data_IF_016302072366
#
_entry.id   IF_016302072366
#
_cell.length_a   1.000
_cell.length_b   1.000
_cell.length_c   1.000
_cell.angle_alpha   90.00
_cell.angle_beta   90.00
_cell.angle_gamma   90.00
#
_symmetry.space_group_name_H-M   'P 1'
#
loop_
_entity.id
_entity.type
_entity.pdbx_description
1 polymer ?
#
# COMPACT_ATOMS: atom_id res chain seq x y z
N UNK A 1 44.22 8.80 23.34
CA UNK A 1 43.72 7.26 24.07
C UNK A 1 42.28 7.39 23.33
N UNK A 2 42.14 6.24 23.06
CA UNK A 2 40.94 5.81 21.94
C UNK A 2 39.89 5.35 23.52
N UNK A 3 39.23 5.51 23.80
CA UNK A 3 38.84 4.42 24.84
C UNK A 3 37.48 3.52 24.41
N UNK A 4 37.57 2.33 23.97
CA UNK A 4 36.56 1.52 22.81
C UNK A 4 35.24 1.90 23.87
N UNK A 5 34.12 2.32 23.46
CA UNK A 5 32.82 1.95 24.20
C UNK A 5 32.48 0.79 23.60
N UNK A 6 32.47 0.05 24.79
CA UNK A 6 31.72 -1.92 24.78
C UNK A 6 30.48 -1.28 24.56
N UNK A 7 29.41 -1.96 23.73
CA UNK A 7 28.11 -2.10 23.73
C UNK A 7 27.63 -3.97 23.93
N UNK A 8 27.13 -4.03 24.38
CA UNK A 8 26.89 -4.89 24.98
C UNK A 8 25.30 -5.37 24.46
N UNK A 9 25.57 -6.90 23.74
CA UNK A 9 24.18 -7.19 22.26
C UNK A 9 23.26 -7.76 23.73
N UNK A 10 21.87 -7.21 23.40
CA UNK A 10 20.41 -7.02 24.39
C UNK A 10 19.20 -7.48 23.63
N UNK A 11 18.70 -8.52 24.22
CA UNK A 11 17.46 -8.74 23.43
C UNK A 11 16.18 -7.99 23.29
N UNK A 12 16.57 -6.63 24.31
CA UNK A 12 15.21 -5.66 24.26
C UNK A 12 15.98 -4.12 24.43
N UNK A 13 15.38 -3.08 23.92
CA UNK A 13 16.17 -2.01 24.40
C UNK A 13 15.74 -1.47 26.11
N UNK A 14 16.36 -1.15 26.79
CA UNK A 14 16.28 -1.17 28.55
C UNK A 14 15.74 0.61 28.05
N UNK A 15 14.54 0.58 27.99
CA UNK A 15 13.48 1.52 28.18
C UNK A 15 12.50 1.96 29.48
N UNK A 16 12.57 0.81 30.41
CA UNK A 16 12.11 1.44 31.60
C UNK A 16 12.81 1.29 32.61
N UNK A 17 14.27 1.40 32.10
CA UNK A 17 15.31 2.43 33.40
C UNK A 17 15.78 3.71 33.04
N UNK A 18 15.60 4.68 33.74
CA UNK A 18 16.43 5.32 33.94
C UNK A 18 17.17 6.03 33.13
N UNK A 19 17.66 6.41 32.12
CA UNK A 19 18.86 6.92 31.21
C UNK A 19 19.30 8.24 31.47
N UNK A 20 20.44 8.53 31.94
CA UNK A 20 21.41 9.86 31.85
C UNK A 20 19.71 11.11 32.79
N UNK A 21 19.24 10.56 33.85
CA UNK A 21 18.22 11.42 34.42
C UNK A 21 16.87 11.67 34.00
N UNK A 22 16.75 10.62 33.21
CA UNK A 22 15.59 11.03 32.00
C UNK A 22 14.68 9.60 32.37
N UNK A 23 13.73 9.88 32.64
CA UNK A 23 12.79 8.53 32.21
C UNK A 23 11.92 9.00 30.93
N UNK A 24 12.14 7.68 29.94
CA UNK A 24 11.21 7.73 28.34
C UNK A 24 9.45 7.24 29.40
N UNK A 25 8.99 8.68 28.71
CA UNK A 25 7.33 8.68 28.63
C UNK A 25 6.78 6.82 27.74
N UNK A 26 5.86 7.09 27.84
CA UNK A 26 5.56 6.05 26.70
C UNK A 26 4.89 6.33 25.35
N UNK A 27 5.14 7.51 25.30
CA UNK A 27 5.32 7.74 23.58
C UNK A 27 6.38 7.73 23.52
N UNK A 28 7.95 8.18 24.31
CA UNK A 28 9.06 8.14 24.24
C UNK A 28 9.30 6.59 23.66
N UNK A 29 8.62 5.48 24.11
CA UNK A 29 8.98 4.65 24.40
C UNK A 29 8.53 3.69 22.81
N UNK A 30 7.24 4.11 22.49
CA UNK A 30 6.88 4.29 21.86
C UNK A 30 7.58 4.31 19.88
N UNK A 31 7.90 5.58 20.20
CA UNK A 31 9.08 6.34 19.16
C UNK A 31 10.31 5.80 19.04
N UNK A 32 10.54 5.31 20.21
CA UNK A 32 12.16 4.79 19.78
C UNK A 32 11.95 3.31 19.54
N UNK A 33 10.45 2.36 19.95
CA UNK A 33 10.64 0.88 19.47
C UNK A 33 10.23 1.37 17.93
N UNK A 34 9.07 2.15 17.41
CA UNK A 34 8.94 2.16 16.14
C UNK A 34 9.87 2.90 15.25
N UNK A 35 10.89 3.76 15.43
CA UNK A 35 11.16 4.52 14.64
C UNK A 35 13.05 4.12 14.56
N UNK A 36 13.14 3.78 16.00
CA UNK A 36 14.83 3.80 16.70
C UNK A 36 14.90 5.44 17.10
N UNK A 37 14.45 6.27 16.85
CA UNK A 37 14.78 7.53 17.18
C UNK A 37 13.40 8.27 17.94
N UNK A 38 13.63 9.18 19.35
CA UNK A 38 13.15 9.74 20.58
C UNK A 38 12.04 10.84 19.66
N UNK A 39 11.78 11.35 18.83
CA UNK A 39 11.50 12.22 18.19
C UNK A 39 11.53 13.65 18.43
N UNK A 40 12.23 13.57 19.77
CA UNK A 40 12.48 15.49 20.20
C UNK A 40 13.48 15.09 21.20
N UNK A 41 14.43 16.35 21.26
CA UNK A 41 15.23 16.64 22.35
C UNK A 41 15.04 16.55 23.65
N UNK A 42 15.63 15.62 24.72
CA UNK A 42 15.48 15.53 26.07
C UNK A 42 16.59 15.97 26.60
N UNK A 43 16.39 16.47 27.70
CA UNK A 43 17.76 17.40 28.66
C UNK A 43 18.57 15.63 29.97
N UNK A 44 19.67 15.36 29.27
CA UNK A 44 20.68 14.30 29.73
C UNK A 44 21.00 14.98 30.83
N UNK A 45 21.98 14.20 32.04
CA UNK A 45 22.63 15.00 32.86
C UNK A 45 24.08 13.58 32.66
N UNK A 46 25.02 14.01 31.75
CA UNK A 46 26.09 12.56 31.63
C UNK A 46 26.69 12.76 32.64
N UNK A 47 27.61 11.56 32.95
CA UNK A 47 28.34 11.42 34.00
C UNK A 47 29.48 12.66 34.00
N UNK A 48 29.95 12.78 35.06
CA UNK A 48 31.05 13.74 34.96
C UNK A 48 30.62 15.51 34.38
N UNK A 49 29.30 15.88 34.07
CA UNK A 49 28.63 17.08 33.95
C UNK A 49 27.53 17.45 35.06
N UNK A 50 27.38 18.41 35.41
CA UNK A 50 26.76 18.93 36.27
C UNK A 50 25.37 19.45 35.86
N UNK A 51 25.71 20.20 34.26
CA UNK A 51 24.39 21.02 34.04
C UNK A 51 23.81 20.11 32.89
N UNK A 52 22.60 19.65 32.77
CA UNK A 52 21.89 18.95 31.85
C UNK A 52 22.09 19.35 30.36
N UNK A 53 22.50 18.47 29.46
CA UNK A 53 22.45 18.92 27.99
C UNK A 53 21.67 18.58 27.07
N UNK A 54 20.83 19.14 26.55
CA UNK A 54 19.97 19.07 25.29
C UNK A 54 20.56 17.82 24.18
N UNK A 55 19.85 16.31 24.67
CA UNK A 55 20.32 15.22 23.70
C UNK A 55 19.64 14.82 22.74
N UNK A 56 19.88 14.31 21.42
CA UNK A 56 19.02 13.57 20.64
C UNK A 56 19.04 12.13 21.45
N UNK A 57 18.23 11.15 21.24
CA UNK A 57 18.52 9.98 21.63
C UNK A 57 18.20 8.88 20.72
N UNK A 58 18.60 8.18 20.18
CA UNK A 58 18.19 7.12 19.32
C UNK A 58 18.51 5.45 20.09
N UNK A 59 18.19 4.29 19.36
CA UNK A 59 18.38 2.60 19.24
C UNK A 59 19.52 2.67 18.81
N UNK A 60 20.49 2.21 18.88
CA UNK A 60 21.52 1.06 17.86
C UNK A 60 20.67 -0.24 17.62
N UNK A 61 19.91 -0.03 16.28
CA UNK A 61 19.28 -1.62 15.90
C UNK A 61 20.40 -3.08 16.08
N UNK A 62 21.97 -3.11 15.72
CA UNK A 62 22.22 -4.05 16.22
C UNK A 62 22.14 -4.65 17.66
N UNK A 63 22.84 -3.86 18.40
CA UNK A 63 23.06 -3.95 19.63
C UNK A 63 21.89 -3.87 20.55
N UNK A 64 20.67 -3.06 20.20
CA UNK A 64 19.70 -2.45 21.26
C UNK A 64 19.74 -1.62 22.11
N UNK A 65 21.04 -0.91 22.03
CA UNK A 65 21.74 0.01 22.98
C UNK A 65 21.02 1.16 23.12
N UNK A 66 20.72 2.02 23.95
CA UNK A 66 20.32 3.44 23.88
C UNK A 66 21.60 4.32 23.61
N UNK A 67 21.55 5.03 21.98
CA UNK A 67 22.46 6.09 22.25
C UNK A 67 22.26 7.31 22.61
N UNK A 68 23.02 8.05 23.25
CA UNK A 68 23.03 10.08 23.27
C UNK A 68 23.88 10.45 22.65
N UNK A 69 23.52 11.72 21.90
CA UNK A 69 24.30 12.94 21.54
C UNK A 69 23.67 14.33 21.88
N UNK A 70 24.61 14.88 22.77
CA UNK A 70 24.54 15.97 23.15
C UNK A 70 23.87 17.11 21.38
N UNK A 71 23.49 18.35 21.39
CA UNK A 71 22.70 18.71 20.40
C UNK A 71 23.73 20.12 20.20
N UNK A 72 24.58 20.26 21.26
CA UNK A 72 25.77 21.02 20.97
C UNK A 72 27.07 20.41 19.87
N UNK A 73 27.01 19.03 19.54
CA UNK A 73 27.78 18.65 18.89
C UNK A 73 27.17 18.14 17.30
N UNK A 74 26.29 18.88 17.58
CA UNK A 74 25.31 18.33 16.21
C UNK A 74 25.06 19.63 15.11
N UNK A 75 25.05 19.55 13.93
CA UNK A 75 25.41 20.99 13.00
C UNK A 75 24.55 20.30 12.12
N UNK A 76 23.16 20.81 11.93
CA UNK A 76 22.11 20.77 11.00
C UNK A 76 22.88 21.35 9.71
N UNK A 77 22.37 20.86 8.29
CA UNK A 77 22.75 21.48 7.31
C UNK A 77 22.14 22.32 6.61
N UNK A 78 22.53 23.60 5.91
CA UNK A 78 21.62 23.97 5.18
C UNK A 78 20.53 23.75 4.03
N UNK A 79 21.22 22.72 3.50
CA UNK A 79 20.95 22.13 1.77
C UNK A 79 21.22 20.54 2.48
N UNK A 80 20.15 19.93 1.45
CA UNK A 80 19.86 18.23 2.04
C UNK A 80 19.60 17.76 0.21
N UNK A 81 20.65 17.22 -0.13
CA UNK A 81 20.30 16.44 -1.34
C UNK A 81 20.15 17.69 -2.35
N UNK A 82 20.14 18.31 -2.43
CA UNK A 82 19.77 19.75 -3.22
C UNK A 82 18.84 20.29 -3.15
N UNK A 83 18.23 20.42 -1.62
CA UNK A 83 17.18 20.86 -1.51
C UNK A 83 17.70 21.97 -0.10
N UNK A 84 17.57 23.27 -0.16
CA UNK A 84 17.65 24.36 0.77
C UNK A 84 16.31 24.09 2.12
N UNK A 85 16.80 23.71 3.10
CA UNK A 85 15.68 23.56 4.49
C UNK A 85 15.37 25.41 4.48
N UNK A 86 13.54 25.47 5.14
CA UNK A 86 13.92 26.40 5.89
C UNK A 86 14.35 26.32 7.35
N UNK A 87 14.24 27.75 7.62
CA UNK A 87 14.52 28.07 8.91
C UNK A 87 13.54 27.25 9.89
N UNK A 88 12.19 27.47 9.89
CA UNK A 88 11.62 26.32 10.72
C UNK A 88 11.77 24.95 10.51
N UNK A 89 12.19 24.42 8.98
CA UNK A 89 12.52 22.62 9.47
C UNK A 89 14.11 22.82 9.99
N UNK A 90 14.86 23.45 9.81
CA UNK A 90 16.08 23.39 10.58
C UNK A 90 15.83 22.86 11.80
N UNK A 91 14.98 24.55 12.67
CA UNK A 91 14.79 24.16 14.06
C UNK A 91 13.96 22.36 14.29
N UNK A 92 12.99 22.36 13.66
CA UNK A 92 12.40 21.27 13.56
C UNK A 92 13.54 20.15 14.09
N UNK A 93 14.30 19.91 13.24
CA UNK A 93 15.32 19.12 13.27
C UNK A 93 16.67 19.16 14.43
N UNK A 94 16.89 20.24 14.50
CA UNK A 94 17.37 20.88 15.80
C UNK A 94 16.67 20.39 16.97
N UNK A 95 15.51 20.27 17.37
CA UNK A 95 14.41 20.24 18.14
C UNK A 95 14.57 18.41 18.11
N UNK A 96 15.07 17.36 17.45
CA UNK A 96 15.05 16.46 17.40
C UNK A 96 13.62 15.63 16.54
N UNK A 97 12.67 16.42 15.46
CA UNK A 97 11.44 15.99 15.14
C UNK A 97 11.79 15.63 13.72
N UNK A 98 10.72 15.00 13.48
CA UNK A 98 10.76 14.75 11.61
C UNK A 98 10.19 15.78 11.00
N UNK A 99 11.07 16.14 9.70
CA UNK A 99 10.59 17.08 9.16
C UNK A 99 9.90 16.56 7.65
N UNK A 100 8.94 16.54 6.70
CA UNK A 100 9.09 15.84 5.06
C UNK A 100 9.71 17.13 4.25
N UNK A 101 10.22 16.80 3.55
CA UNK A 101 11.10 17.08 2.75
C UNK A 101 10.92 16.69 1.20
N UNK A 102 10.53 17.24 0.07
CA UNK A 102 10.44 16.90 -1.15
C UNK A 102 11.21 17.68 -2.21
N UNK A 103 11.22 16.70 -3.53
CA UNK A 103 11.86 17.35 -4.78
C UNK A 103 13.89 16.88 -4.55
N UNK A 104 14.26 15.97 -3.11
CA UNK A 104 15.54 15.39 -3.02
C UNK A 104 16.08 15.28 -4.16
N UNK A 105 17.33 15.06 -4.33
CA UNK A 105 18.25 14.36 -5.83
C UNK A 105 18.86 13.39 -5.74
N UNK A 106 18.33 11.94 -5.79
CA UNK A 106 19.59 10.87 -5.44
C UNK A 106 21.10 11.16 -6.37
N UNK A 107 21.64 10.39 -6.08
CA UNK A 107 23.39 9.78 -6.77
C UNK A 107 22.72 9.63 -8.34
N UNK A 108 21.60 8.96 -8.37
CA UNK A 108 21.72 8.50 -9.81
C UNK A 108 20.18 9.74 -10.77
N UNK A 109 20.48 10.66 -10.28
CA UNK A 109 19.68 12.17 -10.68
C UNK A 109 17.98 11.64 -10.52
N UNK A 110 17.68 10.65 -9.72
CA UNK A 110 15.89 11.11 -9.69
C UNK A 110 15.68 11.73 -8.28
N UNK A 111 14.23 12.15 -8.67
CA UNK A 111 13.62 13.22 -7.50
C UNK A 111 13.25 12.02 -6.71
N UNK A 112 13.28 12.37 -5.55
CA UNK A 112 12.10 11.89 -4.14
C UNK A 112 12.36 12.52 -3.14
N UNK A 113 11.07 12.26 -2.18
CA UNK A 113 10.83 12.77 -1.37
C UNK A 113 10.92 11.68 0.59
N UNK A 114 11.05 12.61 1.32
CA UNK A 114 11.19 11.78 2.37
C UNK A 114 11.16 12.20 3.88
N UNK A 115 10.30 11.32 4.96
CA UNK A 115 10.94 11.98 6.16
C UNK A 115 12.26 12.32 6.57
N UNK A 116 13.09 13.08 6.96
CA UNK A 116 13.97 13.65 7.39
C UNK A 116 14.00 13.74 9.14
N UNK A 117 15.25 12.81 9.77
CA UNK A 117 15.17 12.71 11.31
C UNK A 117 16.34 12.71 11.90
N UNK A 118 17.25 13.29 12.54
CA UNK A 118 18.25 13.18 13.19
C UNK A 118 17.89 11.55 14.10
N UNK A 119 19.49 10.62 13.74
CA UNK A 119 19.64 9.87 14.46
C UNK A 119 21.41 9.90 15.37
N UNK A 120 21.19 9.50 16.06
CA UNK A 120 22.37 9.75 17.48
C UNK A 120 23.27 8.62 17.09
N UNK A 121 22.49 7.50 16.83
CA UNK A 121 23.38 6.66 16.87
C UNK A 121 24.66 6.81 15.36
N UNK A 122 23.90 6.78 14.20
CA UNK A 122 24.33 7.18 12.89
C UNK A 122 25.13 8.57 12.66
N UNK A 123 24.79 9.31 13.95
CA UNK A 123 25.12 10.83 13.96
C UNK A 123 25.00 11.46 12.95
N UNK A 124 24.10 11.39 12.19
CA UNK A 124 23.62 12.19 10.76
C UNK A 124 21.85 11.36 10.57
N UNK A 125 21.58 12.70 9.60
CA UNK A 125 19.94 12.99 9.03
C UNK A 125 19.71 11.36 8.66
N UNK A 126 18.96 10.85 9.24
CA UNK A 126 18.13 9.25 8.82
C UNK A 126 17.18 9.59 7.71
N UNK A 127 16.75 9.53 6.37
CA UNK A 127 16.11 8.86 5.47
C UNK A 127 14.61 8.26 5.61
N UNK A 128 14.04 8.60 5.71
CA UNK A 128 12.56 7.85 6.17
C UNK A 128 11.88 7.61 5.14
N UNK A 129 11.60 6.35 4.35
CA UNK A 129 10.62 6.53 3.09
C UNK A 129 9.51 5.81 3.39
N UNK A 130 8.59 6.49 3.45
CA UNK A 130 6.90 6.14 4.19
C UNK A 130 6.36 6.92 4.09
N UNK A 131 4.88 6.52 3.96
CA UNK A 131 3.24 7.24 3.65
C UNK A 131 3.55 8.66 3.99
N UNK A 132 3.17 9.46 3.09
CA UNK A 132 3.02 11.21 3.88
C UNK A 132 2.25 11.35 5.42
N UNK A 133 1.37 10.07 5.87
CA UNK A 133 0.88 10.24 7.21
C UNK A 133 1.80 10.35 8.57
N UNK A 134 2.93 9.85 8.27
CA UNK A 134 3.69 9.41 9.71
C UNK A 134 4.54 10.54 10.84
N UNK A 135 5.10 11.95 10.10
CA UNK A 135 5.48 12.66 10.04
C UNK A 135 4.49 14.10 11.09
N UNK A 136 2.96 13.64 10.25
CA UNK A 136 2.38 15.16 10.48
C UNK A 136 1.40 14.75 11.77
N UNK A 137 1.17 14.10 12.47
CA UNK A 137 0.77 13.26 13.35
C UNK A 137 0.97 14.01 14.59
N UNK A 138 2.19 14.80 14.49
CA UNK A 138 2.58 15.27 16.49
C UNK A 138 2.27 16.33 16.64
N UNK A 139 1.54 17.76 15.17
CA UNK A 139 0.91 18.90 15.06
C UNK A 139 -0.35 19.24 15.73
N UNK A 140 -1.74 18.49 14.99
CA UNK A 140 -2.96 18.79 15.95
C UNK A 140 -3.69 17.39 16.41
N UNK A 141 -3.37 17.30 17.77
CA UNK A 141 -4.67 16.73 18.09
C UNK A 141 -6.01 17.62 17.98
N UNK A 142 -6.66 17.11 17.47
CA UNK A 142 -8.00 17.44 18.01
C UNK A 142 -8.81 15.92 18.76
N UNK A 143 -8.44 15.93 19.79
CA UNK A 143 -9.67 14.86 20.47
C UNK A 143 -11.03 14.39 19.37
N UNK A 144 -10.78 13.18 19.50
CA UNK A 144 -11.99 12.68 18.74
C UNK A 144 -11.68 12.25 17.14
N UNK A 145 -10.44 10.60 17.52
CA UNK A 145 -11.79 9.84 16.69
C UNK A 145 -9.98 8.48 17.14
N UNK A 146 -9.98 7.80 18.08
CA UNK A 146 -9.65 6.53 18.08
C UNK A 146 -10.24 5.73 17.43
N UNK A 147 -9.90 5.47 15.82
CA UNK A 147 -10.39 4.64 14.88
C UNK A 147 -9.20 3.75 15.57
N UNK A 148 -9.34 2.85 16.12
CA UNK A 148 -8.67 1.05 16.79
C UNK A 148 -8.20 1.07 14.48
N UNK A 149 -6.82 0.95 15.06
CA UNK A 149 -5.93 0.11 14.17
C UNK A 149 -6.71 -1.50 13.96
N UNK A 150 -7.48 -1.65 13.23
CA UNK A 150 -8.07 -2.61 12.46
C UNK A 150 -7.51 -2.59 11.47
N UNK A 151 -6.47 -3.49 10.87
CA UNK A 151 -5.68 -3.75 9.63
C UNK A 151 -6.64 -3.90 8.26
N UNK A 152 -7.30 -2.47 8.13
CA UNK A 152 -8.13 -2.53 7.24
C UNK A 152 -7.17 -2.45 5.38
N UNK A 153 -7.29 -3.17 4.74
CA UNK A 153 -7.01 -3.49 3.37
C UNK A 153 -7.28 -2.34 2.65
N UNK A 154 -6.36 -1.08 2.20
CA UNK A 154 -6.88 -0.02 1.47
C UNK A 154 -7.19 -0.28 -0.11
N UNK A 155 -8.58 -0.63 0.06
CA UNK A 155 -8.93 -0.70 -1.46
C UNK A 155 -8.38 0.45 -2.32
N UNK A 156 -7.70 0.28 -3.67
CA UNK A 156 -7.85 1.34 -4.09
C UNK A 156 -8.40 1.99 -5.31
N UNK A 157 -8.40 2.84 -5.79
CA UNK A 157 -9.77 3.39 -6.80
C UNK A 157 -9.62 3.00 -8.21
N UNK A 158 -7.94 2.30 -8.35
CA UNK A 158 -7.54 1.64 -9.69
C UNK A 158 -7.14 0.16 -9.32
N UNK A 159 -7.82 -1.33 -9.68
CA UNK A 159 -7.12 -2.55 -9.72
C UNK A 159 -7.26 -2.82 -11.10
N UNK A 160 -5.58 -3.52 -11.36
CA UNK A 160 -5.53 -4.21 -12.74
C UNK A 160 -5.81 -3.36 -13.94
N UNK A 161 -5.47 -2.18 -13.76
CA UNK A 161 -5.96 -1.39 -15.11
C UNK A 161 -7.52 -0.98 -15.34
N UNK A 162 -8.68 -1.80 -14.21
CA UNK A 162 -9.67 -1.19 -14.18
C UNK A 162 -10.07 -0.17 -12.85
N UNK A 163 -10.90 0.84 -13.47
CA UNK A 163 -11.58 1.84 -12.32
C UNK A 163 -12.19 1.10 -11.70
N UNK A 164 -12.52 1.38 -10.24
CA UNK A 164 -13.42 0.43 -9.13
C UNK A 164 -14.27 1.91 -9.37
N UNK A 165 -15.74 1.32 -9.12
CA UNK A 165 -16.50 1.98 -8.32
C UNK A 165 -16.59 2.17 -6.95
N UNK A 166 -17.06 3.70 -6.50
CA UNK A 166 -17.30 3.45 -4.98
C UNK A 166 -18.54 2.70 -4.63
N UNK A 167 -19.11 1.70 -4.95
CA UNK A 167 -20.14 1.16 -4.21
C UNK A 167 -19.36 -0.57 -4.53
N UNK A 168 -18.57 -0.89 -5.00
CA UNK A 168 -17.36 -1.71 -5.33
C UNK A 168 -16.39 -1.63 -4.17
N UNK A 169 -15.82 -0.49 -4.26
CA UNK A 169 -14.83 -0.24 -2.80
C UNK A 169 -15.42 -0.22 -1.81
N UNK A 170 -16.73 0.37 -1.36
CA UNK A 170 -17.63 -0.04 -0.06
C UNK A 170 -17.38 -2.07 0.33
N UNK A 171 -18.06 -2.46 -0.81
CA UNK A 171 -17.90 -4.19 -0.64
C UNK A 171 -16.92 -4.61 -0.67
N UNK A 172 -15.82 -4.21 -1.20
CA UNK A 172 -14.29 -4.58 -0.88
C UNK A 172 -13.92 -4.23 0.48
N UNK A 173 -14.27 -2.71 0.95
CA UNK A 173 -13.86 -2.48 2.35
C UNK A 173 -14.31 -2.90 3.56
N UNK A 174 -15.70 -3.53 3.02
CA UNK A 174 -16.84 -4.28 4.23
C UNK A 174 -16.17 -5.55 4.41
N UNK A 175 -15.00 -6.63 3.60
CA UNK A 175 -14.58 -7.95 3.81
C UNK A 175 -15.33 -8.48 2.41
N UNK A 176 -16.06 -7.94 1.85
CA UNK A 176 -17.18 -8.85 1.02
C UNK A 176 -16.77 -9.12 -0.81
N UNK A 177 -16.73 -10.31 -1.07
CA UNK A 177 -16.48 -10.49 -2.42
C UNK A 177 -17.28 -9.86 -3.67
N UNK A 178 -16.21 -9.22 -4.17
CA UNK A 178 -16.91 -8.49 -5.67
C UNK A 178 -16.60 -9.35 -6.48
N UNK A 179 -17.47 -9.60 -7.43
CA UNK A 179 -17.21 -9.51 -9.10
C UNK A 179 -17.07 -8.91 -9.79
N UNK A 180 -15.62 -8.77 -10.61
CA UNK A 180 -15.32 -7.64 -11.61
C UNK A 180 -15.04 -8.32 -12.89
N UNK A 181 -15.21 -7.53 -13.80
CA UNK A 181 -15.31 -7.96 -15.12
C UNK A 181 -14.48 -7.06 -16.04
N UNK A 182 -13.45 -7.32 -16.97
CA UNK A 182 -12.33 -6.92 -17.26
C UNK A 182 -11.42 -6.43 -17.02
N UNK A 183 -10.94 -6.99 -15.50
CA UNK A 183 -9.14 -7.12 -15.26
C UNK A 183 -8.49 -7.41 -16.33
N UNK A 184 -7.45 -6.28 -16.38
CA UNK A 184 -6.30 -6.45 -17.16
C UNK A 184 -4.89 -6.94 -16.74
N UNK A 185 -4.72 -8.39 -16.89
CA UNK A 185 -3.59 -9.32 -16.55
C UNK A 185 -1.96 -8.92 -16.94
N UNK A 186 -1.47 -9.43 -16.46
CA UNK A 186 0.28 -8.94 -16.80
C UNK A 186 0.67 -8.98 -18.33
N UNK A 187 -0.26 -9.74 -18.88
CA UNK A 187 0.11 -9.70 -20.25
C UNK A 187 -1.24 -8.63 -21.41
N UNK A 188 -1.56 -8.42 -20.28
CA UNK A 188 -2.65 -7.18 -20.98
C UNK A 188 -4.17 -7.60 -21.79
N UNK A 189 -3.88 -8.95 -21.32
CA UNK A 189 -5.59 -9.68 -21.36
C UNK A 189 -6.87 -9.37 -20.36
N UNK A 190 -7.90 -9.00 -21.00
CA UNK A 190 -8.80 -8.54 -19.97
C UNK A 190 -9.92 -10.26 -19.64
N UNK A 191 -9.69 -10.43 -18.43
CA UNK A 191 -10.60 -11.61 -17.55
C UNK A 191 -11.02 -11.19 -16.22
N UNK A 192 -12.44 -12.03 -15.69
CA UNK A 192 -13.45 -11.93 -14.84
C UNK A 192 -12.92 -12.45 -13.47
N UNK A 193 -13.19 -12.38 -12.09
CA UNK A 193 -12.94 -12.71 -11.30
C UNK A 193 -13.47 -12.24 -9.92
N UNK A 194 -13.64 -13.18 -9.37
CA UNK A 194 -14.01 -12.68 -7.76
C UNK A 194 -13.06 -12.34 -7.14
N UNK A 195 -13.13 -10.63 -6.49
CA UNK A 195 -11.96 -10.14 -6.05
C UNK A 195 -12.19 -10.04 -4.62
N UNK A 196 -11.70 -10.90 -3.08
CA UNK A 196 -11.74 -10.57 -1.84
C UNK A 196 -10.19 -10.40 -1.46
N UNK A 197 -10.78 -8.99 -0.21
CA UNK A 197 -10.21 -8.63 0.55
C UNK A 197 -9.26 -9.82 1.28
N UNK A 198 -8.01 -10.25 1.34
CA UNK A 198 -7.21 -10.57 2.58
C UNK A 198 -6.76 -9.86 3.10
N UNK A 199 -7.33 -9.93 4.31
CA UNK A 199 -6.84 -8.75 5.57
C UNK A 199 -5.36 -9.65 6.52
N UNK A 200 -5.32 -10.95 6.07
CA UNK A 200 -4.29 -11.23 6.55
C UNK A 200 -2.68 -10.92 6.37
N UNK A 201 -3.50 -11.39 4.41
CA UNK A 201 -1.85 -11.02 3.49
C UNK A 201 -1.59 -9.81 2.79
N UNK A 202 -2.65 -8.67 3.65
CA UNK A 202 -2.87 -7.89 3.02
C UNK A 202 -3.21 -7.50 1.81
N UNK A 203 -3.32 -8.01 0.89
CA UNK A 203 -3.65 -8.16 -0.84
C UNK A 203 -5.00 -8.25 -1.08
N UNK A 204 -5.63 -8.57 -2.50
CA UNK A 204 -6.40 -8.94 -2.97
C UNK A 204 -6.72 -10.75 -3.19
N UNK A 205 -7.44 -11.25 -3.30
CA UNK A 205 -7.22 -12.19 -3.82
C UNK A 205 -8.15 -12.35 -5.21
N UNK A 206 -7.78 -12.80 -5.85
CA UNK A 206 -8.87 -13.08 -7.21
C UNK A 206 -9.01 -14.37 -7.53
N UNK A 207 -10.12 -14.75 -7.36
CA UNK A 207 -10.76 -16.25 -7.29
C UNK A 207 -11.94 -16.38 -8.70
N UNK A 208 -11.68 -17.03 -8.83
CA UNK A 208 -12.22 -17.92 -10.40
C UNK A 208 -13.73 -18.11 -10.12
N UNK A 209 -14.26 -18.43 -8.56
CA UNK A 209 -14.98 -18.89 -7.75
C UNK A 209 -14.99 -17.93 -6.73
N UNK A 210 -16.32 -17.64 -6.08
CA UNK A 210 -16.38 -17.17 -4.76
C UNK A 210 -16.48 -17.86 -3.65
N UNK A 211 -15.97 -17.95 -2.60
CA UNK A 211 -15.90 -18.80 -1.46
C UNK A 211 -17.10 -18.79 -0.19
N UNK A 212 -17.48 -17.75 -0.63
CA UNK A 212 -18.38 -17.13 0.53
C UNK A 212 -19.83 -17.53 0.05
N UNK A 213 -20.17 -18.29 -0.75
CA UNK A 213 -21.06 -18.88 -1.59
C UNK A 213 -20.91 -20.47 -1.47
N UNK A 214 -20.83 -20.98 -0.16
CA UNK A 214 -21.25 -22.45 -0.38
C UNK A 214 -21.94 -22.97 -1.25
N UNK A 215 -21.31 -23.91 -2.37
CA UNK A 215 -22.27 -24.73 -2.84
C UNK A 215 -23.42 -24.81 -3.58
N UNK A 216 -24.14 -23.58 -3.53
CA UNK A 216 -25.73 -23.47 -3.84
C UNK A 216 -26.02 -21.99 -4.43
N UNK A 217 -25.54 -21.69 -5.63
CA UNK A 217 -25.95 -20.98 -6.53
C UNK A 217 -25.01 -20.91 -7.82
N UNK A 218 -24.97 -21.78 -8.98
CA UNK A 218 -24.98 -21.94 -10.01
C UNK A 218 -25.48 -21.02 -10.40
N UNK A 219 -24.26 -20.24 -11.18
CA UNK A 219 -24.47 -19.33 -12.13
C UNK A 219 -25.22 -19.58 -13.15
N UNK A 220 -26.32 -19.37 -12.89
CA UNK A 220 -27.49 -20.20 -13.93
C UNK A 220 -27.01 -18.52 -15.28
N UNK A 221 -26.06 -19.25 -16.17
CA UNK A 221 -26.10 -18.20 -16.92
C UNK A 221 -27.52 -17.53 -17.81
N UNK A 222 -27.36 -16.24 -18.23
CA UNK A 222 -28.57 -15.57 -18.73
C UNK A 222 -28.53 -16.29 -20.10
N UNK A 223 -30.28 -16.90 -20.63
CA UNK A 223 -30.47 -17.76 -21.12
C UNK A 223 -29.44 -17.57 -22.68
N UNK A 224 -29.47 -16.37 -23.14
CA UNK A 224 -28.26 -16.17 -24.17
C UNK A 224 -26.61 -16.56 -23.52
N UNK A 225 -26.33 -16.54 -22.90
CA UNK A 225 -24.65 -16.77 -22.38
C UNK A 225 -25.13 -18.64 -22.54
N UNK A 226 -25.83 -19.15 -21.97
CA UNK A 226 -25.71 -20.86 -22.09
C UNK A 226 -25.97 -21.16 -23.98
N UNK A 227 -27.05 -20.46 -24.44
CA UNK A 227 -27.24 -20.80 -25.65
C UNK A 227 -25.72 -20.33 -26.93
N UNK A 228 -25.40 -19.44 -26.38
CA UNK A 228 -23.95 -18.85 -27.31
C UNK A 228 -22.88 -20.15 -26.72
N UNK A 229 -22.58 -20.16 -25.42
CA UNK A 229 -21.42 -21.65 -25.56
C UNK A 229 -21.33 -22.55 -26.30
N UNK A 230 -23.18 -23.20 -25.89
CA UNK A 230 -23.36 -24.55 -26.80
C UNK A 230 -23.40 -24.54 -28.08
N UNK A 231 -23.67 -23.51 -28.80
CA UNK A 231 -23.52 -23.17 -30.33
C UNK A 231 -22.22 -23.29 -30.80
N UNK A 232 -21.38 -22.43 -30.29
CA UNK A 232 -20.45 -21.71 -30.50
C UNK A 232 -18.92 -22.39 -30.23
N UNK A 233 -18.76 -23.12 -29.08
CA UNK A 233 -18.07 -23.69 -28.63
C UNK A 233 -18.12 -25.14 -27.96
N UNK A 234 -19.28 -25.89 -27.95
CA UNK A 234 -19.69 -27.06 -28.34
C UNK A 234 -20.23 -28.01 -29.48
N UNK A 235 -20.28 -26.64 -30.48
CA UNK A 235 -20.68 -27.71 -31.51
C UNK A 235 -22.62 -27.83 -31.12
N UNK A 236 -23.26 -27.88 -30.18
CA UNK A 236 -24.65 -28.23 -29.69
C UNK A 236 -25.75 -26.72 -30.70
N UNK A 237 -26.27 -27.27 -31.35
CA UNK A 237 -27.25 -25.89 -32.20
C UNK A 237 -28.81 -26.43 -31.78
N UNK A 238 -29.17 -25.15 -31.18
CA UNK A 238 -30.57 -25.00 -30.46
C UNK A 238 -31.25 -24.68 -32.25
N UNK A 239 -32.42 -24.78 -31.90
CA UNK A 239 -33.43 -25.04 -33.28
C UNK A 239 -33.59 -23.80 -34.05
N UNK A 240 -33.35 -22.26 -33.48
CA UNK A 240 -33.56 -21.27 -34.48
C UNK A 240 -31.99 -21.31 -34.49
N UNK A 241 -31.24 -22.03 -34.27
CA UNK A 241 -29.80 -21.95 -35.17
C UNK A 241 -28.92 -23.05 -35.42
N UNK A 242 -29.68 -23.89 -35.55
CA UNK A 242 -29.01 -25.34 -36.70
C UNK A 242 -28.62 -24.85 -37.98
N UNK A 243 -29.04 -23.71 -38.79
CA UNK A 243 -28.78 -23.46 -39.80
C UNK A 243 -27.70 -22.18 -40.05
N UNK A 244 -27.63 -21.65 -38.82
CA UNK A 244 -26.61 -20.46 -39.38
C UNK A 244 -25.37 -20.40 -39.53
N UNK A 245 -24.16 -21.52 -39.24
CA UNK A 245 -22.72 -21.13 -39.47
C UNK A 245 -21.74 -20.37 -39.05
N UNK A 246 -22.77 -19.08 -39.22
CA UNK A 246 -21.93 -17.41 -38.27
C UNK A 246 -21.78 -17.89 -37.01
N UNK A 247 -20.89 -17.31 -35.63
CA UNK A 247 -20.82 -17.64 -34.24
C UNK A 247 -21.91 -16.52 -33.71
N UNK A 248 -22.57 -17.33 -32.88
CA UNK A 248 -23.30 -15.85 -32.01
C UNK A 248 -22.89 -14.94 -31.31
N UNK A 249 -22.91 -13.52 -31.31
CA UNK A 249 -22.18 -12.74 -30.65
C UNK A 249 -22.67 -12.06 -29.06
N UNK A 250 -22.00 -11.64 -28.14
CA UNK A 250 -22.25 -12.03 -26.76
C UNK A 250 -24.00 -11.22 -26.70
N UNK A 251 -24.71 -11.69 -25.53
CA UNK A 251 -25.86 -11.39 -25.50
C UNK A 251 -26.76 -12.07 -26.24
N UNK A 252 -26.45 -12.46 -27.81
CA UNK A 252 -27.42 -12.86 -28.83
C UNK A 252 -27.96 -14.57 -28.51
N UNK A 253 -29.51 -14.36 -27.93
CA UNK A 253 -30.39 -15.55 -28.44
C UNK A 253 -30.49 -16.65 -29.73
N UNK A 254 -31.04 -15.18 -30.40
CA UNK A 254 -31.45 -15.85 -32.00
C UNK A 254 -30.64 -14.92 -32.59
N UNK A 255 -30.49 -15.83 -34.28
CA UNK A 255 -29.71 -15.13 -35.21
C UNK A 255 -29.99 -13.34 -35.79
N UNK A 256 -29.29 -12.78 -36.42
CA UNK A 256 -29.16 -11.93 -36.49
C UNK A 256 -30.32 -11.36 -37.96
N UNK A 257 -31.36 -11.30 -38.04
CA UNK A 257 -32.00 -10.56 -39.50
C UNK A 257 -30.50 -10.56 -40.41
N UNK A 258 -29.83 -9.60 -40.32
CA UNK A 258 -28.59 -9.96 -41.47
C UNK A 258 -27.44 -11.94 -41.82
N UNK A 259 -27.99 -12.18 -40.55
CA UNK A 259 -26.90 -13.89 -40.70
C UNK A 259 -28.06 -14.60 -41.45
N UNK A 260 -29.72 -14.46 -41.10
CA UNK A 260 -30.92 -15.17 -41.44
C UNK A 260 -30.77 -14.90 -43.07
N UNK A 261 -30.85 -13.59 -43.61
CA UNK A 261 -30.51 -13.04 -45.18
C UNK A 261 -29.60 -13.94 -46.17
N UNK A 262 -28.59 -13.66 -45.20
CA UNK A 262 -27.25 -14.30 -45.69
C UNK A 262 -26.94 -15.99 -46.03
N UNK A 263 -27.63 -16.47 -44.91
CA UNK A 263 -28.04 -17.78 -45.31
C UNK A 263 -29.28 -18.09 -45.98
N UNK A 264 -30.28 -17.70 -46.59
CA UNK A 264 -31.03 -17.50 -47.61
C UNK A 264 -30.91 -17.75 -48.91
N UNK A 265 -29.64 -16.51 -49.05
CA UNK A 265 -28.59 -15.80 -50.28
C UNK A 265 -28.09 -17.50 -50.50
N UNK A 266 -27.81 -17.89 -49.49
CA UNK A 266 -26.60 -19.03 -49.72
C UNK A 266 -27.40 -20.12 -50.23
N UNK A 267 -28.38 -20.31 -49.61
CA UNK A 267 -29.80 -21.67 -49.87
C UNK A 267 -30.07 -21.38 -51.51
N UNK A 268 -30.89 -19.86 -51.77
CA UNK A 268 -31.05 -19.99 -53.28
C UNK A 268 -30.18 -20.26 -54.31
N UNK A 269 -28.62 -19.87 -54.18
CA UNK A 269 -27.30 -20.11 -55.17
C UNK A 269 -27.16 -21.35 -54.93
N UNK A 270 -27.59 -22.11 -54.50
CA UNK A 270 -26.94 -23.51 -54.29
C UNK A 270 -28.14 -24.25 -55.28
N UNK A 271 -29.00 -24.03 -55.25
CA UNK A 271 -30.70 -25.07 -55.87
C UNK A 271 -30.57 -24.51 -57.21
N UNK A 272 -29.36 -23.51 -57.75
CA UNK A 272 -29.06 -23.26 -59.13
C UNK A 272 -28.17 -23.43 -59.71
N UNK A 273 -27.89 -24.47 -59.98
CA UNK A 273 -26.80 -25.24 -61.27
C UNK A 273 -27.79 -26.19 -61.72
N UNK A 274 -27.71 -26.10 -63.44
CA UNK A 274 -28.58 -26.59 -64.48
C UNK A 274 -27.23 -27.16 -64.89
#
# INVERSE_FOLDING_TARGET
MFIPVIHAIRKEPQLEREFFGHTFTDEDKKALRETGNLGRTVELTFPGKDEPTRSFVSIDRLTNDIIALGADRVRIPDEIKGVKLSDEQKKELSEGRSIYVEGMTSKTGKHFNANLQFNADKRSIEFRFGSPKQGQRQRQAPEGQEQAEQKELRVPKKMLGREISPEEQAKLKAGETVYMTGLIDKKGEPFNAYVRPNFEKNKFDFLKWNPDKSQAKEVTPDNASRTQVAVNSEGKTNEATKHVKEPLKQGQTEPTALQEQKEEEKKRSKGMKM
#
